data_IF_589355192764
#
_entry.id   IF_589355192764
#
_cell.length_a   1.000
_cell.length_b   1.000
_cell.length_c   1.000
_cell.angle_alpha   90.00
_cell.angle_beta   90.00
_cell.angle_gamma   90.00
#
_symmetry.space_group_name_H-M   'P 1'
#
loop_
_entity.id
_entity.type
_entity.pdbx_description
1 polymer ?
#
# COMPACT_ATOMS: atom_id res chain seq x y z
N UNK A 1 -25.97 30.79 -8.67
CA UNK A 1 -24.08 30.01 -8.45
C UNK A 1 -24.36 28.76 -8.98
N UNK A 2 -23.47 28.65 -9.61
CA UNK A 2 -23.26 27.38 -10.32
C UNK A 2 -22.96 26.32 -8.76
N UNK A 3 -23.48 25.43 -8.93
CA UNK A 3 -23.13 24.22 -7.90
C UNK A 3 -21.95 23.46 -8.13
N UNK A 4 -21.34 23.83 -6.72
CA UNK A 4 -20.43 22.81 -6.42
C UNK A 4 -20.25 21.66 -7.35
N UNK A 5 -18.84 20.47 -7.74
CA UNK A 5 -18.58 19.81 -9.02
C UNK A 5 -17.99 18.60 -8.23
N UNK A 6 -18.18 17.70 -7.66
CA UNK A 6 -17.25 16.77 -7.82
C UNK A 6 -17.40 15.19 -8.54
N UNK A 7 -15.95 15.22 -9.18
CA UNK A 7 -15.63 14.44 -9.97
C UNK A 7 -14.95 12.60 -9.33
N UNK A 8 -15.84 12.23 -9.36
CA UNK A 8 -15.49 10.83 -9.37
C UNK A 8 -14.79 9.55 -10.46
N UNK A 9 -13.34 9.93 -10.23
CA UNK A 9 -12.45 9.19 -11.34
C UNK A 9 -12.46 7.63 -11.21
N UNK A 10 -12.99 7.08 -10.21
CA UNK A 10 -12.67 5.83 -10.09
C UNK A 10 -13.94 5.63 -8.85
N UNK A 11 -14.99 5.15 -9.05
CA UNK A 11 -16.04 4.98 -7.92
C UNK A 11 -15.81 3.43 -6.74
N UNK A 12 -15.95 3.97 -5.48
CA UNK A 12 -15.76 2.81 -4.50
C UNK A 12 -17.06 2.54 -4.22
N UNK A 13 -18.28 3.49 -3.87
CA UNK A 13 -19.62 2.83 -3.30
C UNK A 13 -20.58 2.82 -4.23
N UNK A 14 -20.54 1.01 -4.36
CA UNK A 14 -21.33 0.68 -5.98
C UNK A 14 -22.60 0.50 -5.70
N UNK A 15 -23.30 1.12 -4.14
CA UNK A 15 -24.26 1.54 -3.72
C UNK A 15 -25.17 3.30 -4.31
N UNK A 16 -24.29 3.89 -4.48
CA UNK A 16 -23.98 4.84 -4.42
C UNK A 16 -24.79 6.21 -3.86
N UNK A 17 -25.14 5.49 -2.16
CA UNK A 17 -25.89 6.13 -1.54
C UNK A 17 -25.00 7.36 -0.56
N UNK A 18 -23.45 7.39 -1.07
CA UNK A 18 -22.51 8.65 -0.72
C UNK A 18 -22.70 9.88 -1.65
N UNK A 19 -22.65 9.18 -2.64
CA UNK A 19 -23.44 10.44 -3.62
C UNK A 19 -24.70 10.64 -4.15
N UNK A 20 -25.27 9.94 -3.34
CA UNK A 20 -27.12 10.52 -3.49
C UNK A 20 -27.29 11.82 -1.87
N UNK A 21 -26.04 11.30 -1.25
CA UNK A 21 -26.28 12.32 0.13
C UNK A 21 -25.54 13.79 -0.65
N UNK A 22 -24.18 13.90 -1.19
CA UNK A 22 -23.69 14.66 -2.08
C UNK A 22 -24.85 15.59 -2.56
N UNK A 23 -25.66 14.62 -3.51
CA UNK A 23 -26.07 15.65 -4.09
C UNK A 23 -27.99 16.24 -3.32
N UNK A 24 -27.93 15.80 -2.83
CA UNK A 24 -28.85 16.04 -1.53
C UNK A 24 -28.41 17.67 -0.93
N UNK A 25 -27.19 17.38 -0.85
CA UNK A 25 -26.47 19.07 -0.36
C UNK A 25 -26.29 19.83 -1.72
N UNK A 26 -26.44 19.46 -2.37
CA UNK A 26 -26.10 20.59 -4.35
C UNK A 26 -25.42 20.36 -4.63
N UNK A 27 -24.43 19.26 -4.54
CA UNK A 27 -23.41 19.12 -5.21
C UNK A 27 -23.46 18.72 -6.66
N UNK A 28 -23.29 18.64 -7.41
CA UNK A 28 -22.87 17.96 -8.70
C UNK A 28 -22.00 16.81 -8.70
N UNK A 29 -22.49 15.41 -8.89
CA UNK A 29 -21.56 14.48 -8.41
C UNK A 29 -21.49 13.31 -9.83
N UNK A 30 -20.60 14.08 -10.54
CA UNK A 30 -19.80 13.31 -11.78
C UNK A 30 -19.74 11.93 -11.98
N UNK A 31 -19.92 11.19 -12.06
CA UNK A 31 -19.83 9.10 -11.81
C UNK A 31 -19.51 8.63 -13.10
N UNK A 32 -18.70 7.67 -13.65
CA UNK A 32 -18.43 7.14 -14.06
C UNK A 32 -18.92 5.72 -14.49
N UNK A 33 -19.21 4.95 -15.57
CA UNK A 33 -19.92 3.67 -15.84
C UNK A 33 -18.89 2.65 -15.01
N UNK A 34 -17.76 2.85 -15.19
CA UNK A 34 -16.71 1.98 -14.76
C UNK A 34 -16.79 1.82 -13.77
N UNK A 35 -17.19 0.27 -12.81
CA UNK A 35 -16.09 0.75 -11.34
C UNK A 35 -14.77 0.06 -11.06
N UNK A 36 -14.49 0.65 -9.85
CA UNK A 36 -12.97 0.33 -9.75
C UNK A 36 -12.27 -0.95 -9.72
N UNK A 37 -13.06 -2.30 -9.65
CA UNK A 37 -13.02 -3.37 -9.40
C UNK A 37 -12.88 -4.40 -11.00
N UNK A 38 -13.57 -3.52 -11.86
CA UNK A 38 -13.75 -3.54 -13.47
C UNK A 38 -12.55 -3.41 -14.12
N UNK A 39 -11.67 -1.90 -13.65
CA UNK A 39 -10.93 -1.36 -14.23
C UNK A 39 -9.13 -1.81 -13.59
N UNK A 40 -9.37 -2.26 -12.49
CA UNK A 40 -8.79 -3.25 -11.68
C UNK A 40 -7.95 -4.31 -12.78
N UNK A 41 -8.10 -4.88 -13.59
CA UNK A 41 -7.95 -6.48 -14.28
C UNK A 41 -7.34 -5.60 -15.97
N UNK A 42 -7.18 -4.32 -16.21
CA UNK A 42 -6.86 -3.59 -17.38
C UNK A 42 -5.01 -3.49 -17.30
N UNK A 43 -4.37 -3.73 -18.45
CA UNK A 43 -2.71 -3.44 -18.09
C UNK A 43 -3.24 -1.84 -18.77
N UNK A 44 -3.41 -1.42 -19.36
CA UNK A 44 -3.74 0.03 -19.77
C UNK A 44 -3.91 0.87 -19.31
N UNK A 45 -2.73 2.03 -19.00
CA UNK A 45 -2.47 3.07 -18.12
C UNK A 45 -3.34 4.53 -19.04
N UNK A 46 -3.94 4.93 -17.99
CA UNK A 46 -5.00 5.93 -18.58
C UNK A 46 -4.73 7.70 -17.95
N UNK A 47 -4.44 8.56 -18.33
CA UNK A 47 -4.41 9.56 -18.20
C UNK A 47 -5.49 10.63 -17.67
N UNK A 48 -6.55 10.44 -16.17
CA UNK A 48 -7.94 10.96 -15.93
C UNK A 48 -7.80 12.44 -16.42
N UNK A 49 -8.81 12.78 -17.10
CA UNK A 49 -8.91 14.26 -17.32
C UNK A 49 -10.36 14.58 -16.54
N UNK A 50 -10.31 15.80 -15.54
CA UNK A 50 -11.36 16.11 -14.87
C UNK A 50 -12.18 16.89 -15.68
N UNK A 51 -13.37 17.55 -15.19
CA UNK A 51 -14.25 18.64 -16.04
C UNK A 51 -13.36 19.92 -15.59
N UNK A 52 -13.37 20.93 -16.33
CA UNK A 52 -13.29 22.03 -16.41
C UNK A 52 -13.20 22.78 -14.96
N UNK A 53 -14.47 22.69 -15.06
CA UNK A 53 -15.23 23.17 -13.47
C UNK A 53 -15.47 21.96 -12.37
N UNK A 54 -14.54 21.09 -12.28
CA UNK A 54 -14.22 19.85 -11.04
C UNK A 54 -13.99 20.95 -10.23
N UNK A 55 -14.41 20.76 -8.51
CA UNK A 55 -14.23 21.47 -7.43
C UNK A 55 -13.07 20.14 -6.36
N UNK A 56 -14.02 19.03 -6.73
CA UNK A 56 -13.10 18.16 -6.25
C UNK A 56 -13.16 16.53 -6.87
N UNK A 57 -11.49 16.09 -6.84
CA UNK A 57 -11.45 14.51 -7.47
C UNK A 57 -11.64 13.52 -6.65
N UNK A 58 -12.25 12.45 -6.86
CA UNK A 58 -12.50 11.47 -5.82
C UNK A 58 -12.51 9.80 -6.18
N UNK A 59 -11.43 9.07 -5.59
CA UNK A 59 -11.18 7.86 -6.73
C UNK A 59 -9.86 7.47 -5.70
N UNK A 60 -9.26 6.37 -6.14
CA UNK A 60 -8.63 5.08 -5.42
C UNK A 60 -7.25 5.35 -5.83
N UNK A 61 -6.46 5.02 -5.30
CA UNK A 61 -4.68 4.97 -5.66
C UNK A 61 -5.00 3.39 -6.64
N UNK A 62 -4.81 3.93 -7.86
CA UNK A 62 -4.49 2.63 -8.96
C UNK A 62 -3.00 3.29 -10.04
N UNK A 63 -2.98 2.01 -10.61
CA UNK A 63 -1.77 1.88 -11.83
C UNK A 63 -2.32 2.32 -13.20
N UNK A 64 -3.50 1.94 -13.41
CA UNK A 64 -4.61 2.13 -14.27
C UNK A 64 -4.87 3.38 -14.76
N UNK A 65 -5.29 4.28 -13.62
CA UNK A 65 -5.51 5.50 -13.51
C UNK A 65 -4.49 6.75 -12.66
N UNK A 66 -4.03 7.93 -13.75
CA UNK A 66 -3.20 8.74 -12.98
C UNK A 66 -3.24 9.89 -13.05
N UNK A 67 -3.25 10.62 -12.01
CA UNK A 67 -3.28 11.90 -12.20
C UNK A 67 -2.23 13.22 -12.19
N UNK A 68 -1.90 13.44 -13.47
CA UNK A 68 -0.93 13.93 -14.07
C UNK A 68 -0.61 15.65 -13.88
N UNK A 69 -0.23 16.38 -13.95
CA UNK A 69 -0.05 17.75 -14.21
C UNK A 69 -0.82 18.47 -14.86
N UNK A 70 -1.21 17.79 -16.07
CA UNK A 70 -1.68 18.04 -17.04
C UNK A 70 -3.18 17.83 -16.67
N UNK A 71 -3.82 16.93 -15.60
CA UNK A 71 -4.88 16.44 -15.22
C UNK A 71 -5.40 17.41 -13.80
N UNK A 72 -4.00 17.93 -13.47
CA UNK A 72 -4.78 18.69 -12.27
C UNK A 72 -4.62 20.25 -13.17
N UNK A 73 -4.27 20.54 -13.73
CA UNK A 73 -4.02 21.77 -14.46
C UNK A 73 -5.38 22.39 -15.09
N UNK A 74 -6.50 21.30 -15.53
CA UNK A 74 -7.14 21.04 -16.09
C UNK A 74 -8.77 21.98 -15.77
N UNK A 75 -8.52 21.22 -14.16
CA UNK A 75 -9.57 21.85 -13.09
C UNK A 75 -9.23 23.52 -12.27
N UNK A 76 -9.01 24.22 -12.85
CA UNK A 76 -8.27 25.74 -12.24
C UNK A 76 -9.21 26.00 -10.80
N UNK A 77 -10.15 25.72 -10.62
CA UNK A 77 -11.07 25.37 -9.21
C UNK A 77 -10.64 24.65 -8.50
N UNK A 78 -10.13 23.49 -8.61
CA UNK A 78 -9.60 22.01 -7.78
C UNK A 78 -9.44 22.63 -6.65
N UNK A 79 -9.75 22.25 -5.59
CA UNK A 79 -9.49 22.60 -4.43
C UNK A 79 -8.95 21.33 -3.60
N UNK A 80 -9.11 20.05 -3.83
CA UNK A 80 -9.00 18.36 -3.43
C UNK A 80 -8.62 17.66 -4.80
N UNK A 81 -7.86 16.29 -4.36
CA UNK A 81 -8.35 14.98 -4.33
C UNK A 81 -8.46 14.41 -3.53
N UNK A 82 -9.44 13.44 -3.44
CA UNK A 82 -9.70 12.48 -1.86
C UNK A 82 -9.43 10.95 -2.31
N UNK A 83 -8.88 10.40 -1.54
CA UNK A 83 -8.17 8.93 -2.15
C UNK A 83 -9.14 7.80 -0.76
N UNK A 84 -10.00 7.20 -1.19
CA UNK A 84 -10.12 5.87 -0.53
C UNK A 84 -9.28 5.26 -0.31
N UNK A 85 -8.31 5.32 -0.23
CA UNK A 85 -7.16 4.18 -0.23
C UNK A 85 -6.04 4.89 1.02
N UNK A 86 -5.04 4.27 1.36
CA UNK A 86 -3.92 4.36 2.01
C UNK A 86 -3.23 4.99 1.41
N UNK A 87 -2.20 4.35 0.16
CA UNK A 87 -1.92 5.27 -1.04
C UNK A 87 -2.44 5.86 -1.69
N UNK A 88 -1.56 6.97 -2.44
CA UNK A 88 -2.15 8.32 -3.19
C UNK A 88 -0.76 8.10 -3.96
N UNK A 89 0.08 7.55 -4.72
CA UNK A 89 0.90 7.18 -5.87
C UNK A 89 0.47 7.36 -6.76
N UNK A 90 -0.81 7.36 -7.34
CA UNK A 90 -1.08 7.54 -9.14
C UNK A 90 -1.48 9.36 -9.38
N UNK A 91 -1.43 10.19 -8.18
CA UNK A 91 -1.20 11.63 -8.36
C UNK A 91 0.15 12.54 -8.43
N UNK A 92 0.63 13.39 -9.46
CA UNK A 92 1.45 13.91 -9.21
C UNK A 92 1.63 14.80 -8.10
N UNK A 93 2.09 14.12 -7.09
CA UNK A 93 2.66 15.12 -5.49
C UNK A 93 2.63 16.76 -6.03
N UNK A 94 3.77 16.93 -6.67
CA UNK A 94 4.50 17.94 -6.87
C UNK A 94 3.86 19.08 -7.53
N UNK A 95 3.00 18.60 -8.62
CA UNK A 95 1.82 19.58 -9.34
C UNK A 95 0.68 19.38 -8.50
N UNK A 96 0.12 19.15 -7.53
CA UNK A 96 -0.96 19.45 -6.72
C UNK A 96 -0.23 20.74 -5.82
N UNK A 97 1.06 20.30 -4.94
CA UNK A 97 1.48 20.97 -4.24
C UNK A 97 1.89 22.39 -4.69
N UNK A 98 2.33 22.54 -5.66
CA UNK A 98 2.72 23.86 -6.21
C UNK A 98 1.14 24.43 -7.19
N UNK A 99 0.32 23.60 -7.61
CA UNK A 99 -1.20 24.36 -7.87
C UNK A 99 -1.84 24.98 -6.59
N UNK A 100 -1.53 24.42 -5.19
CA UNK A 100 -2.87 24.61 -4.32
C UNK A 100 -3.70 23.57 -4.39
N UNK A 101 -3.34 22.63 -4.10
CA UNK A 101 -4.40 21.44 -4.55
C UNK A 101 -4.03 20.79 -3.20
N UNK A 102 -5.25 20.02 -2.69
CA UNK A 102 -4.97 18.87 -1.33
C UNK A 102 -5.09 17.70 -1.57
N UNK A 103 -4.34 17.15 -1.35
CA UNK A 103 -4.36 15.63 -1.70
C UNK A 103 -4.42 14.80 -0.04
N UNK A 104 -5.55 14.00 -0.20
CA UNK A 104 -6.17 13.37 1.38
C UNK A 104 -6.18 12.27 0.97
N UNK A 105 -6.31 11.26 2.36
CA UNK A 105 -5.84 9.35 1.84
C UNK A 105 -6.73 9.44 3.30
N UNK A 106 -7.46 8.01 2.89
CA UNK A 106 -8.23 7.37 3.80
C UNK A 106 -7.54 6.51 5.25
N UNK A 107 -6.77 6.19 5.35
CA UNK A 107 -5.58 5.08 6.44
C UNK A 107 -6.89 4.65 7.33
N UNK A 108 -7.90 3.56 6.95
CA UNK A 108 -8.85 3.26 7.54
C UNK A 108 -8.52 2.08 8.40
N UNK A 109 -8.78 2.00 9.29
CA UNK A 109 -8.01 0.21 10.34
C UNK A 109 -8.25 -1.13 9.20
N UNK A 110 -9.40 -0.87 8.78
CA UNK A 110 -9.79 -2.21 7.85
C UNK A 110 -8.85 -2.44 6.65
N UNK A 111 -8.43 -1.22 6.46
CA UNK A 111 -6.98 -1.45 5.11
C UNK A 111 -5.97 -1.50 5.79
N UNK A 112 -5.34 -0.44 6.27
CA UNK A 112 -4.10 -0.70 7.31
C UNK A 112 -3.25 -2.23 7.61
N UNK A 113 -5.04 -2.18 8.54
CA UNK A 113 -4.79 -3.68 9.40
C UNK A 113 -4.62 -5.10 8.63
N UNK A 114 -5.81 -4.71 7.73
CA UNK A 114 -5.74 -6.27 6.81
C UNK A 114 -4.69 -6.38 6.04
N UNK A 115 -3.76 -5.63 5.70
CA UNK A 115 -2.14 -5.51 5.35
C UNK A 115 -1.91 -6.33 6.06
N UNK A 116 -1.44 -6.32 7.16
CA UNK A 116 -0.56 -6.32 8.58
C UNK A 116 -1.09 -7.77 8.73
N UNK A 117 -2.57 -8.22 8.74
CA UNK A 117 -2.83 -9.53 8.84
C UNK A 117 -2.84 -10.38 7.97
N UNK A 118 -2.92 -10.08 7.19
CA UNK A 118 -2.64 -10.90 5.56
C UNK A 118 -0.86 -10.81 5.78
N UNK A 119 0.34 -10.26 5.49
CA UNK A 119 1.23 -10.35 5.77
C UNK A 119 2.00 -10.99 6.35
N UNK A 120 1.45 -11.00 7.61
CA UNK A 120 1.55 -12.12 9.33
C UNK A 120 0.73 -13.39 8.71
N UNK A 121 -0.06 -13.63 8.25
CA UNK A 121 -0.43 -15.18 7.63
C UNK A 121 0.14 -15.55 6.64
N UNK A 122 0.79 -14.51 5.42
CA UNK A 122 1.83 -15.32 4.58
C UNK A 122 3.35 -15.19 4.92
N UNK A 123 3.65 -14.43 5.97
CA UNK A 123 5.35 -14.88 6.59
C UNK A 123 5.15 -15.92 7.01
N UNK A 124 3.74 -16.56 7.96
CA UNK A 124 3.38 -17.61 8.58
C UNK A 124 3.60 -19.08 7.37
N UNK A 125 2.80 -18.69 6.32
CA UNK A 125 2.83 -19.82 5.15
C UNK A 125 3.95 -20.40 4.67
N UNK A 126 4.78 -19.20 5.00
CA UNK A 126 6.13 -19.82 4.15
C UNK A 126 6.77 -20.69 4.92
N UNK A 127 7.28 -19.87 5.97
CA UNK A 127 8.17 -20.53 7.28
C UNK A 127 7.34 -21.86 7.35
N UNK A 128 6.28 -22.37 7.50
CA UNK A 128 5.83 -23.40 7.76
C UNK A 128 5.18 -24.22 6.58
N UNK A 129 5.90 -23.94 5.06
CA UNK A 129 5.80 -24.84 4.23
C UNK A 129 4.37 -24.90 3.96
N UNK A 130 3.20 -23.85 4.22
CA UNK A 130 1.98 -24.64 4.42
C UNK A 130 1.35 -25.42 2.43
N UNK A 131 1.63 -24.41 1.63
CA UNK A 131 1.40 -25.22 0.01
C UNK A 131 1.64 -26.31 0.11
N UNK A 132 3.91 -26.20 -0.07
CA UNK A 132 4.14 -27.29 0.18
C UNK A 132 3.98 -28.56 0.55
N UNK A 133 3.16 -28.53 1.93
CA UNK A 133 2.63 -29.79 2.71
C UNK A 133 1.47 -29.87 2.23
N UNK A 134 0.49 -29.11 1.75
CA UNK A 134 -1.06 -29.53 1.47
C UNK A 134 -0.37 -30.24 0.02
N UNK A 135 -0.13 -29.65 -0.98
CA UNK A 135 0.39 -30.25 -2.29
C UNK A 135 1.01 -31.55 -2.02
N UNK A 136 2.14 -31.79 -1.50
CA UNK A 136 2.84 -33.06 -1.25
C UNK A 136 1.54 -34.10 -0.59
N UNK A 137 0.50 -33.72 0.45
CA UNK A 137 0.02 -34.87 0.75
C UNK A 137 -1.62 -35.23 -0.29
N UNK A 138 -1.83 -34.40 -0.73
CA UNK A 138 -2.35 -34.79 -2.13
C UNK A 138 -2.17 -34.85 -3.41
N UNK A 139 -1.22 -35.50 -3.27
CA UNK A 139 -0.16 -36.41 -4.61
C UNK A 139 0.04 -37.32 -3.79
N UNK A 140 0.08 -37.90 -2.59
CA UNK A 140 -0.21 -39.05 -1.99
C UNK A 140 1.04 -39.36 -1.23
N UNK A 141 2.15 -37.85 -0.97
CA UNK A 141 2.87 -37.90 0.00
C UNK A 141 2.37 -37.99 1.56
N UNK A 142 3.77 -38.45 2.07
CA UNK A 142 3.48 -38.50 3.92
C UNK A 142 4.30 -37.57 4.55
N UNK A 143 5.62 -37.92 4.74
CA UNK A 143 6.77 -37.42 5.61
C UNK A 143 7.94 -37.70 5.01
N UNK A 144 8.30 -36.33 5.08
CA UNK A 144 9.28 -35.70 3.88
C UNK A 144 10.25 -34.88 4.91
N UNK A 145 11.51 -35.11 4.77
CA UNK A 145 12.60 -34.13 5.50
C UNK A 145 12.53 -32.88 4.82
N UNK A 146 12.29 -32.49 3.68
CA UNK A 146 12.57 -31.58 2.79
C UNK A 146 11.17 -30.62 2.91
N UNK A 147 10.19 -30.47 3.60
CA UNK A 147 9.23 -29.87 4.30
C UNK A 147 8.92 -29.97 5.81
N UNK A 148 10.22 -29.79 6.03
CA UNK A 148 10.68 -29.30 7.44
C UNK A 148 10.42 -27.33 7.51
N UNK A 149 9.71 -27.01 8.55
CA UNK A 149 9.42 -25.62 8.87
C UNK A 149 10.43 -25.37 9.68
N UNK A 150 10.04 -23.52 9.83
CA UNK A 150 10.92 -22.36 10.49
C UNK A 150 10.19 -22.50 11.83
N UNK A 151 11.04 -22.86 13.21
CA UNK A 151 10.38 -22.47 14.13
C UNK A 151 10.82 -20.55 14.51
N UNK A 152 9.89 -20.22 15.12
CA UNK A 152 9.69 -18.83 14.95
C UNK A 152 10.39 -18.03 15.96
N UNK A 153 9.90 -18.25 17.41
CA UNK A 153 10.37 -17.73 18.78
C UNK A 153 11.07 -18.30 19.33
N UNK A 154 11.83 -18.07 20.82
CA UNK A 154 13.46 -18.45 21.21
C UNK A 154 13.10 -19.76 22.13
N UNK A 155 13.65 -20.19 21.85
CA UNK A 155 13.58 -22.11 22.98
C UNK A 155 14.62 -22.33 24.00
N UNK A 156 14.22 -23.00 24.75
CA UNK A 156 15.18 -23.62 25.81
C UNK A 156 16.47 -24.16 25.69
N UNK A 157 16.51 -24.45 24.69
CA UNK A 157 17.72 -24.98 23.68
C UNK A 157 18.70 -24.12 23.35
N UNK A 158 18.68 -22.83 23.47
CA UNK A 158 19.12 -21.45 22.87
C UNK A 158 19.26 -21.61 21.66
N UNK A 159 17.81 -21.73 20.58
CA UNK A 159 17.47 -21.47 19.51
C UNK A 159 17.34 -19.60 20.12
N UNK A 160 17.51 -19.09 19.25
CA UNK A 160 16.90 -17.38 19.36
C UNK A 160 15.61 -17.01 18.53
N UNK A 161 15.24 -18.09 18.21
CA UNK A 161 14.11 -17.42 16.76
C UNK A 161 14.38 -16.68 15.68
N UNK A 162 13.28 -16.29 14.89
CA UNK A 162 14.18 -15.56 13.86
C UNK A 162 14.10 -14.57 14.19
N UNK A 163 14.43 -13.59 12.72
CA UNK A 163 14.88 -11.99 13.01
C UNK A 163 13.74 -11.45 12.34
N UNK A 164 12.89 -10.77 12.51
CA UNK A 164 11.59 -9.72 11.76
C UNK A 164 12.34 -8.21 11.12
N UNK A 165 12.91 -7.57 9.91
CA UNK A 165 13.24 -6.91 9.13
C UNK A 165 12.32 -5.87 8.83
N UNK A 166 11.78 -4.22 9.40
CA UNK A 166 10.65 -3.35 8.74
C UNK A 166 11.21 -2.77 8.41
N UNK A 167 10.87 -2.29 6.94
CA UNK A 167 11.32 -1.00 6.11
C UNK A 167 10.17 -0.03 6.15
N UNK A 168 10.33 0.76 7.01
CA UNK A 168 8.63 1.65 7.24
C UNK A 168 7.74 0.89 7.96
N UNK A 169 7.81 2.11 9.42
CA UNK A 169 7.43 1.65 10.32
C UNK A 169 6.35 2.59 10.89
N UNK A 170 5.46 2.74 9.89
CA UNK A 170 3.91 3.42 10.01
C UNK A 170 2.91 2.11 9.80
N UNK A 171 1.77 2.54 10.00
CA UNK A 171 0.58 2.15 10.40
C UNK A 171 0.85 0.81 10.38
N UNK A 172 1.18 -0.17 9.24
CA UNK A 172 1.36 -1.11 8.60
C UNK A 172 1.95 -1.93 9.37
N UNK A 173 3.66 -1.64 9.14
CA UNK A 173 4.94 -1.75 9.72
C UNK A 173 4.32 -2.14 11.41
N UNK A 174 3.96 -1.03 12.10
CA UNK A 174 3.63 -0.79 13.75
C UNK A 174 2.95 -2.09 13.61
N UNK A 175 1.56 -2.05 13.40
CA UNK A 175 0.94 -3.43 13.69
C UNK A 175 1.44 -4.57 13.46
N UNK A 176 2.38 -4.85 12.27
CA UNK A 176 2.95 -6.00 11.97
C UNK A 176 4.04 -6.39 13.48
N UNK A 177 4.76 -5.66 13.74
CA UNK A 177 5.59 -5.73 14.89
C UNK A 177 4.86 -5.90 16.14
N UNK A 178 3.20 -5.41 16.06
CA UNK A 178 3.19 -5.65 17.74
C UNK A 178 2.13 -7.31 17.16
N UNK A 179 1.43 -7.75 16.42
CA UNK A 179 1.56 -9.22 15.69
C UNK A 179 2.52 -10.32 15.95
N UNK A 180 3.64 -9.89 16.09
CA UNK A 180 5.05 -11.13 16.28
C UNK A 180 5.10 -10.99 17.76
N UNK A 181 5.13 -9.69 18.54
CA UNK A 181 5.57 -9.45 20.11
C UNK A 181 5.16 -10.87 21.03
N UNK A 182 4.27 -11.58 20.44
CA UNK A 182 4.35 -12.64 21.61
C UNK A 182 4.95 -13.58 20.94
N UNK A 183 5.47 -14.04 20.14
CA UNK A 183 6.96 -14.54 20.32
C UNK A 183 8.08 -14.32 20.42
N UNK A 184 8.49 -13.01 20.82
CA UNK A 184 9.51 -12.59 21.49
C UNK A 184 10.62 -12.94 20.20
N UNK A 185 10.26 -12.40 19.70
CA UNK A 185 11.29 -12.06 18.23
C UNK A 185 12.28 -11.24 18.24
N UNK A 186 13.28 -11.02 17.37
CA UNK A 186 14.08 -9.91 17.67
C UNK A 186 13.22 -9.04 16.10
N UNK A 187 12.92 -7.63 16.64
CA UNK A 187 12.21 -6.83 15.22
C UNK A 187 13.44 -6.17 15.09
N UNK A 188 14.06 -5.50 14.16
CA UNK A 188 14.49 -4.64 13.81
C UNK A 188 13.94 -3.76 13.01
N UNK A 189 13.63 -2.40 12.80
CA UNK A 189 13.20 -1.30 12.08
C UNK A 189 13.89 -0.42 11.19
N UNK A 190 14.09 -0.03 10.02
CA UNK A 190 13.99 0.83 9.55
C UNK A 190 13.37 2.06 8.83
N UNK A 191 12.96 2.92 9.84
CA UNK A 191 12.11 4.23 9.05
C UNK A 191 12.85 5.73 9.82
N UNK A 192 13.04 6.77 8.95
CA UNK A 192 13.99 7.48 8.77
C UNK A 192 12.90 8.68 9.10
N UNK A 193 11.75 8.92 8.96
CA UNK A 193 10.62 9.80 9.15
C UNK A 193 9.65 9.69 10.03
N UNK A 194 10.13 9.10 11.65
CA UNK A 194 9.11 8.56 12.65
C UNK A 194 10.27 9.02 13.61
N UNK A 195 9.60 9.48 14.77
CA UNK A 195 10.32 9.85 16.07
C UNK A 195 10.49 8.17 16.75
N UNK A 196 11.78 8.09 17.67
CA UNK A 196 12.45 7.22 17.94
C UNK A 196 11.15 6.65 19.05
N UNK A 197 10.41 7.36 19.76
CA UNK A 197 9.26 7.03 20.88
C UNK A 197 8.11 5.99 20.05
N UNK A 198 8.04 6.06 18.40
CA UNK A 198 7.23 4.56 17.75
C UNK A 198 8.33 3.65 17.96
N UNK A 199 9.52 3.47 17.77
CA UNK A 199 10.01 2.24 17.95
C UNK A 199 10.01 1.57 19.43
N UNK A 200 10.00 2.58 19.93
CA UNK A 200 10.13 2.14 21.74
C UNK A 200 8.58 1.42 21.84
N UNK A 201 7.32 2.33 21.28
CA UNK A 201 6.56 2.04 21.37
C UNK A 201 6.23 0.21 21.20
N UNK A 202 6.90 0.41 19.85
CA UNK A 202 6.53 -1.26 19.24
C UNK A 202 7.32 -2.23 19.56
N UNK A 203 8.47 -1.92 20.48
CA UNK A 203 9.26 -3.03 20.97
C UNK A 203 10.17 -2.86 19.52
N UNK A 204 10.34 -2.53 18.43
CA UNK A 204 11.11 -2.55 17.39
C UNK A 204 12.42 -1.57 17.51
N UNK A 205 13.68 -2.49 17.36
CA UNK A 205 14.89 -1.54 17.60
C UNK A 205 15.32 -0.95 16.03
N UNK A 206 15.71 0.50 16.50
CA UNK A 206 15.66 1.16 15.20
C UNK A 206 17.04 0.62 14.85
N UNK A 207 17.54 0.52 13.52
CA UNK A 207 18.64 0.30 12.45
C UNK A 207 18.50 0.94 10.93
N UNK A 208 19.80 1.31 10.47
CA UNK A 208 20.09 1.53 9.38
C UNK A 208 19.75 0.41 8.54
N UNK A 209 19.59 0.13 6.99
CA UNK A 209 18.66 -0.66 5.87
C UNK A 209 20.12 -0.93 5.79
N UNK A 210 21.06 -1.64 6.03
CA UNK A 210 22.31 -2.60 5.70
C UNK A 210 22.23 -3.51 6.90
N UNK A 211 22.37 -3.16 8.25
CA UNK A 211 22.29 -3.79 9.16
C UNK A 211 20.69 -4.37 9.16
N UNK A 212 19.64 -3.75 9.02
CA UNK A 212 18.50 -4.75 8.46
C UNK A 212 18.39 -5.59 7.41
N UNK A 213 19.18 -5.25 6.24
CA UNK A 213 19.38 -6.30 5.39
C UNK A 213 20.01 -7.96 5.75
N UNK A 214 20.88 -7.62 6.36
CA UNK A 214 22.29 -8.44 6.79
C UNK A 214 21.70 -9.43 7.69
N UNK A 215 21.15 -8.85 8.99
CA UNK A 215 20.75 -9.32 10.14
C UNK A 215 19.09 -10.18 10.45
N UNK A 216 18.58 -9.87 9.41
CA UNK A 216 17.02 -10.18 9.13
C UNK A 216 17.00 -11.65 8.54
N UNK A 217 15.73 -12.58 8.89
CA UNK A 217 15.73 -13.69 8.46
C UNK A 217 14.36 -13.39 7.36
N UNK A 218 13.36 -12.50 8.12
CA UNK A 218 12.71 -11.63 7.34
C UNK A 218 12.30 -10.51 6.65
N UNK A 219 12.62 -9.69 6.04
CA UNK A 219 12.43 -8.58 5.53
C UNK A 219 11.08 -7.96 4.60
N UNK A 220 10.24 -7.30 5.26
CA UNK A 220 8.74 -6.51 4.92
C UNK A 220 9.06 -5.10 4.99
N UNK A 221 8.51 -4.85 3.65
CA UNK A 221 8.32 -3.47 2.66
C UNK A 221 7.33 -2.91 3.10
N UNK A 222 6.80 -1.82 3.62
CA UNK A 222 5.41 -0.75 4.02
C UNK A 222 5.77 0.26 4.29
N UNK A 223 6.70 0.96 3.26
CA UNK A 223 7.05 2.15 2.80
C UNK A 223 6.12 2.96 1.49
N UNK A 224 6.44 3.76 1.41
CA UNK A 224 5.18 4.72 0.82
C UNK A 224 6.10 4.63 -0.51
N UNK A 225 5.65 4.74 -2.08
CA UNK A 225 6.49 4.88 -3.58
C UNK A 225 6.63 6.24 -3.49
N UNK A 226 7.78 6.27 -3.87
CA UNK A 226 8.31 7.51 -4.04
C UNK A 226 9.59 7.62 -4.64
N UNK A 227 10.18 8.67 -5.16
CA UNK A 227 11.80 8.75 -6.12
C UNK A 227 12.56 7.95 -5.45
N UNK A 228 12.80 8.24 -3.81
CA UNK A 228 13.79 7.37 -3.33
C UNK A 228 13.16 5.99 -2.45
N UNK A 229 12.28 5.52 -2.84
CA UNK A 229 11.71 4.12 -2.52
C UNK A 229 11.20 3.22 -3.85
N UNK A 230 11.89 4.02 -4.88
CA UNK A 230 11.68 2.88 -6.52
C UNK A 230 12.68 2.45 -6.46
N UNK A 231 13.06 0.90 -6.61
CA UNK A 231 13.56 0.22 -6.68
C UNK A 231 14.74 0.14 -5.19
N UNK A 232 13.86 0.53 -4.52
CA UNK A 232 14.87 0.36 -2.79
C UNK A 232 15.26 -0.98 -2.76
N UNK A 233 14.84 -2.35 -3.27
CA UNK A 233 15.62 -3.37 -3.00
C UNK A 233 16.19 -3.70 -4.27
N UNK A 234 16.97 -3.78 -4.63
CA UNK A 234 17.68 -3.94 -6.10
C UNK A 234 18.91 -4.76 -5.86
N UNK A 235 19.74 -5.45 -6.68
CA UNK A 235 20.74 -6.41 -6.71
C UNK A 235 21.53 -6.01 -5.44
N UNK A 236 21.90 -4.86 -5.11
CA UNK A 236 22.64 -4.74 -3.95
C UNK A 236 22.53 -4.98 -2.49
N UNK A 237 20.87 -4.82 -2.56
CA UNK A 237 20.33 -4.65 -1.32
C UNK A 237 19.90 -6.52 -1.38
N UNK A 238 19.77 -7.57 -1.99
CA UNK A 238 19.33 -8.70 -2.19
C UNK A 238 20.47 -9.39 -1.81
N UNK A 239 21.59 -8.99 -2.11
CA UNK A 239 22.88 -9.51 -1.78
C UNK A 239 23.23 -9.52 -0.81
N UNK A 240 22.89 -8.38 0.01
CA UNK A 240 22.90 -8.04 1.29
C UNK A 240 21.93 -8.75 2.13
N UNK A 241 21.11 -9.53 1.83
CA UNK A 241 19.97 -10.85 2.60
C UNK A 241 21.04 -11.84 3.16
N UNK A 242 20.24 -12.30 4.25
CA UNK A 242 20.64 -13.55 4.34
C UNK A 242 20.51 -14.91 3.34
N UNK A 243 21.49 -15.90 2.89
CA UNK A 243 20.88 -17.00 2.16
C UNK A 243 19.36 -17.40 2.24
N UNK A 244 19.11 -17.34 3.90
CA UNK A 244 17.54 -18.12 4.21
C UNK A 244 16.58 -17.09 4.11
N UNK A 245 16.91 -16.00 4.16
CA UNK A 245 16.01 -14.80 3.98
C UNK A 245 14.83 -15.10 3.06
N UNK A 246 13.52 -14.30 3.97
CA UNK A 246 12.36 -14.45 2.93
C UNK A 246 12.03 -12.08 3.10
N UNK A 247 12.08 -12.14 1.17
CA UNK A 247 11.11 -10.71 0.87
C UNK A 247 10.12 -10.61 0.85
N UNK A 248 9.37 -9.97 1.68
CA UNK A 248 8.13 -9.48 1.33
C UNK A 248 8.05 -8.28 0.76
N UNK A 249 7.12 -7.98 -0.29
CA UNK A 249 6.02 -6.49 -0.53
C UNK A 249 4.77 -6.94 -1.16
N UNK A 250 3.79 -5.87 0.70
CA UNK A 250 2.67 -5.56 0.18
C UNK A 250 2.57 -4.12 0.19
N UNK A 251 3.67 -3.14 -0.07
CA UNK A 251 3.31 -1.93 -0.07
C UNK A 251 3.15 -1.80 -1.72
N UNK A 252 4.26 -1.53 -3.04
CA UNK A 252 4.33 -1.12 -4.56
C UNK A 252 5.51 -2.34 -4.82
N UNK A 253 4.78 -2.38 -5.93
CA UNK A 253 5.54 -3.50 -7.00
C UNK A 253 6.69 -2.86 -6.89
N UNK A 254 6.99 -1.66 -7.65
CA UNK A 254 8.31 -1.16 -8.16
C UNK A 254 9.56 -0.46 -6.57
N UNK A 255 8.95 -0.78 -5.38
CA UNK A 255 9.59 -0.61 -4.34
C UNK A 255 11.09 -1.80 -4.26
N UNK A 256 10.74 -2.84 -5.72
CA UNK A 256 11.43 -4.31 -5.47
C UNK A 256 11.74 -4.38 -6.59
N UNK A 257 13.41 -4.36 -7.57
CA UNK A 257 13.61 -4.44 -8.78
C UNK A 257 13.06 -6.22 -8.84
N UNK A 258 11.93 -6.28 -9.60
CA UNK A 258 11.44 -8.02 -9.77
C UNK A 258 12.60 -8.91 -10.77
N UNK A 259 13.11 -8.33 -11.27
CA UNK A 259 14.36 -8.77 -12.49
C UNK A 259 15.24 -9.22 -11.40
N UNK A 260 15.98 -8.85 -10.86
CA UNK A 260 16.83 -8.81 -9.69
C UNK A 260 16.71 -9.89 -8.43
N UNK A 261 14.67 -9.23 -8.11
CA UNK A 261 14.78 -10.65 -7.23
C UNK A 261 14.40 -12.04 -7.73
N UNK A 262 13.97 -12.05 -9.16
CA UNK A 262 13.79 -13.11 -9.75
C UNK A 262 15.50 -13.72 -9.62
N UNK A 263 16.33 -13.24 -10.15
CA UNK A 263 17.84 -13.73 -10.08
C UNK A 263 18.81 -14.20 -8.91
N UNK A 264 18.11 -13.42 -8.01
CA UNK A 264 18.28 -13.64 -6.28
C UNK A 264 18.04 -15.20 -6.16
N UNK A 265 16.38 -15.37 -6.32
CA UNK A 265 15.64 -16.44 -6.35
C UNK A 265 16.36 -17.68 -6.93
N UNK A 266 16.25 -17.29 -8.15
CA UNK A 266 17.06 -18.64 -9.07
C UNK A 266 18.02 -19.28 -8.53
N UNK A 267 19.06 -18.11 -8.79
CA UNK A 267 20.46 -18.82 -7.69
C UNK A 267 20.56 -19.05 -6.21
N UNK A 268 19.18 -19.03 -5.78
CA UNK A 268 19.40 -19.35 -4.12
C UNK A 268 19.81 -18.34 -3.26
N UNK A 269 20.10 -17.34 -3.69
CA UNK A 269 20.88 -16.05 -3.10
C UNK A 269 20.16 -15.97 -1.81
N UNK A 270 18.74 -15.72 -1.81
CA UNK A 270 17.79 -15.65 -1.06
C UNK A 270 16.40 -16.85 -1.19
N UNK A 271 15.93 -17.46 -0.06
CA UNK A 271 15.20 -18.49 0.37
C UNK A 271 13.89 -18.43 -0.74
N UNK A 272 12.96 -17.00 -0.42
CA UNK A 272 11.58 -17.01 -0.71
C UNK A 272 11.46 -15.75 -0.89
N UNK A 273 10.26 -15.02 -1.61
CA UNK A 273 9.47 -13.86 -1.64
C UNK A 273 7.87 -14.02 -1.52
N UNK A 274 7.53 -13.24 -0.81
CA UNK A 274 6.11 -13.29 -0.95
C UNK A 274 5.60 -11.50 -1.23
N UNK A 275 4.95 -11.49 -2.78
CA UNK A 275 4.29 -10.49 -2.89
C UNK A 275 2.66 -10.56 -3.63
N UNK A 276 2.69 -9.30 -2.71
CA UNK A 276 1.07 -8.90 -3.03
C UNK A 276 0.74 -8.23 -4.25
N UNK A 277 2.00 -7.47 -4.54
CA UNK A 277 1.86 -6.27 -5.40
C UNK A 277 2.85 -6.58 -6.61
N UNK A 278 3.11 -5.91 -7.53
CA UNK A 278 4.07 -6.00 -8.97
C UNK A 278 4.38 -4.90 -9.94
N UNK A 279 4.80 -4.79 -10.19
CA UNK A 279 5.43 -3.42 -10.82
C UNK A 279 4.02 -2.93 -12.29
N UNK A 280 4.10 -4.33 -12.37
CA UNK A 280 2.79 -3.91 -13.48
C UNK A 280 1.39 -5.14 -13.33
N UNK A 281 0.41 -4.70 -13.35
CA UNK A 281 -0.38 -5.27 -12.24
C UNK A 281 -1.84 -5.46 -13.45
N UNK A 282 -2.10 -6.21 -14.32
CA UNK A 282 -2.18 -7.60 -13.86
C UNK A 282 -0.96 -7.80 -14.50
N UNK A 283 0.21 -8.57 -14.28
CA UNK A 283 1.18 -9.16 -14.45
C UNK A 283 0.78 -9.79 -15.86
N UNK A 284 2.11 -9.73 -16.86
CA UNK A 284 2.35 -10.56 -18.08
C UNK A 284 2.18 -12.02 -17.57
N UNK A 285 1.47 -13.01 -18.26
CA UNK A 285 1.56 -14.22 -17.94
C UNK A 285 3.06 -15.09 -17.96
N UNK A 286 3.84 -14.54 -18.47
CA UNK A 286 5.38 -14.71 -19.10
C UNK A 286 6.24 -13.78 -18.46
N UNK A 287 5.72 -12.95 -17.20
CA UNK A 287 7.12 -12.41 -16.02
C UNK A 287 7.58 -13.84 -15.58
N UNK A 288 8.95 -13.84 -15.43
CA UNK A 288 9.72 -15.17 -15.18
C UNK A 288 9.48 -15.35 -13.90
N UNK A 289 9.28 -14.35 -12.53
CA UNK A 289 8.97 -14.39 -11.14
C UNK A 289 7.78 -15.39 -11.09
N UNK A 290 6.82 -15.78 -12.37
CA UNK A 290 5.54 -16.46 -11.67
C UNK A 290 6.44 -17.38 -11.86
N UNK A 291 7.28 -18.22 -12.31
CA UNK A 291 7.57 -19.31 -12.73
C UNK A 291 8.47 -19.99 -11.83
N UNK A 292 8.94 -19.20 -10.89
CA UNK A 292 9.63 -20.16 -9.47
C UNK A 292 8.66 -21.19 -8.66
N UNK A 293 7.60 -21.52 -8.66
CA UNK A 293 7.11 -22.59 -7.63
C UNK A 293 6.80 -21.61 -6.49
N UNK A 294 7.31 -22.77 -5.75
CA UNK A 294 7.48 -22.20 -4.04
C UNK A 294 7.72 -21.19 -3.48
N UNK A 295 9.09 -21.15 -3.95
CA UNK A 295 9.77 -19.93 -3.53
C UNK A 295 8.89 -18.71 -3.62
N UNK A 296 7.94 -18.24 -4.18
CA UNK A 296 7.25 -17.05 -4.21
C UNK A 296 5.96 -17.62 -4.04
N UNK A 297 5.45 -16.48 -2.98
CA UNK A 297 3.92 -16.22 -3.02
C UNK A 297 3.39 -15.41 -3.47
N UNK A 298 2.44 -15.42 -4.12
CA UNK A 298 1.83 -14.23 -4.79
C UNK A 298 0.18 -13.97 -4.71
N UNK A 299 0.04 -12.74 -4.17
CA UNK A 299 -1.40 -12.64 -4.01
C UNK A 299 -1.45 -11.27 -5.23
N UNK A 300 -3.01 -11.39 -5.82
CA UNK A 300 -3.23 -10.06 -7.11
C UNK A 300 -3.77 -8.39 -6.73
N UNK A 301 -2.82 -7.81 -5.75
CA UNK A 301 -3.07 -7.07 -4.75
C UNK A 301 -4.34 -6.91 -3.89
N UNK A 302 -4.59 -7.98 -3.45
CA UNK A 302 -5.70 -8.79 -2.65
C UNK A 302 -5.80 -8.66 -1.33
N UNK A 303 -4.61 -8.83 -0.56
CA UNK A 303 -3.85 -8.56 1.23
C UNK A 303 -5.21 -8.59 1.88
N UNK A 304 -5.96 -7.08 1.59
CA UNK A 304 -6.59 -6.62 2.55
C UNK A 304 -8.31 -6.83 2.51
N UNK A 305 -8.25 -7.67 0.88
CA UNK A 305 -10.05 -8.29 0.73
C UNK A 305 -10.68 -9.08 1.86
N UNK A 306 -10.72 -8.77 2.92
CA UNK A 306 -12.08 -9.76 4.03
C UNK A 306 -12.76 -9.40 3.68
N UNK A 307 -13.84 -10.20 4.37
CA UNK A 307 -15.56 -10.32 4.29
C UNK A 307 -15.54 -8.97 5.33
N UNK A 308 -16.62 -7.97 5.02
CA UNK A 308 -17.04 -6.82 6.09
C UNK A 308 -15.96 -5.85 5.90
N UNK A 309 -14.78 -5.72 5.00
CA UNK A 309 -14.00 -4.77 5.35
C UNK A 309 -13.26 -3.96 4.19
N UNK A 310 -12.16 -3.60 3.54
CA UNK A 310 -12.35 -2.60 2.25
C UNK A 310 -12.67 -1.66 2.53
N UNK A 311 -12.58 -0.84 1.29
CA UNK A 311 -12.56 0.39 0.78
C UNK A 311 -13.80 1.13 1.07
N UNK A 312 -15.26 0.52 1.49
CA UNK A 312 -16.13 0.70 1.75
C UNK A 312 -16.03 1.60 3.39
N UNK A 313 -15.17 1.55 4.18
CA UNK A 313 -15.06 2.59 5.72
C UNK A 313 -14.26 3.46 5.00
N UNK A 314 -13.69 3.84 4.32
CA UNK A 314 -13.32 4.98 3.70
C UNK A 314 -14.43 5.81 3.12
N UNK A 315 -15.82 5.45 2.66
CA UNK A 315 -16.91 6.51 2.25
C UNK A 315 -16.83 7.80 3.09
N UNK A 316 -16.94 6.96 4.38
CA UNK A 316 -17.79 8.61 5.28
C UNK A 316 -16.30 9.37 5.53
N UNK A 317 -15.31 9.34 5.56
CA UNK A 317 -13.87 9.93 5.26
C UNK A 317 -14.23 10.73 4.15
N UNK A 318 -14.16 10.49 3.33
CA UNK A 318 -13.99 10.73 1.67
C UNK A 318 -15.89 12.08 1.65
N UNK A 319 -16.25 11.50 1.95
CA UNK A 319 -17.50 12.34 2.38
C UNK A 319 -17.31 13.77 3.11
N UNK A 320 -16.90 13.19 4.51
CA UNK A 320 -16.35 14.66 5.07
C UNK A 320 -14.74 15.73 4.68
N UNK A 321 -13.85 14.80 3.69
CA UNK A 321 -12.72 15.52 3.16
C UNK A 321 -13.96 16.72 1.58
N UNK A 322 -15.36 15.96 1.44
CA UNK A 322 -16.13 16.60 0.43
C UNK A 322 -16.24 17.90 0.85
N UNK A 323 -17.48 17.66 2.06
CA UNK A 323 -17.95 18.71 2.94
C UNK A 323 -16.56 19.82 3.80
N UNK A 324 -15.87 19.68 3.84
CA UNK A 324 -14.86 20.50 4.40
C UNK A 324 -13.91 21.23 3.22
N UNK A 325 -13.91 20.52 2.49
CA UNK A 325 -13.12 21.40 1.59
C UNK A 325 -14.04 22.08 0.20
N UNK A 326 -15.16 22.06 0.40
CA UNK A 326 -15.71 22.82 -0.06
C UNK A 326 -16.68 23.67 1.06
N UNK A 327 -16.26 23.65 1.93
CA UNK A 327 -16.66 24.74 3.19
C UNK A 327 -15.25 25.89 3.22
N UNK A 328 -14.52 25.68 2.46
CA UNK A 328 -13.15 26.35 2.52
C UNK A 328 -12.55 26.32 4.47
N UNK A 329 -12.47 24.91 4.42
CA UNK A 329 -12.02 24.04 5.79
C UNK A 329 -10.79 23.19 5.17
N UNK A 330 -10.14 23.13 6.00
CA UNK A 330 -9.42 22.38 6.45
C UNK A 330 -9.47 20.92 6.39
N UNK A 331 -9.25 19.68 5.01
CA UNK A 331 -9.98 18.22 5.62
C UNK A 331 -8.86 17.42 6.88
N UNK A 332 -9.20 16.77 7.54
CA UNK A 332 -8.37 15.55 7.90
C UNK A 332 -7.57 14.87 6.91
N UNK A 333 -6.31 14.35 7.33
CA UNK A 333 -5.62 13.50 6.40
C UNK A 333 -5.12 13.91 5.36
N UNK A 334 -4.51 15.26 4.83
CA UNK A 334 -3.93 15.91 4.26
C UNK A 334 -2.44 15.27 4.00
N UNK A 335 -2.01 15.10 3.30
CA UNK A 335 -0.50 14.79 2.93
C UNK A 335 0.70 15.14 2.28
N UNK A 336 -0.53 16.70 1.84
CA UNK A 336 0.73 17.55 1.46
C UNK A 336 0.82 18.79 2.06
N UNK A 337 0.66 18.71 3.46
CA UNK A 337 0.37 19.72 4.16
C UNK A 337 1.27 21.07 3.95
N UNK A 338 2.62 20.83 2.92
CA UNK A 338 3.42 22.63 2.83
C UNK A 338 2.33 23.14 1.61
N UNK A 339 1.81 22.54 0.98
CA UNK A 339 0.34 23.12 0.22
C UNK A 339 -0.49 24.37 0.68
N UNK A 340 -0.55 24.19 2.35
CA UNK A 340 -1.52 24.68 3.52
C UNK A 340 -1.52 26.12 2.86
N UNK A 341 -0.60 27.19 2.89
CA UNK A 341 -0.57 28.08 2.71
C UNK A 341 -1.15 28.70 1.58
N UNK A 342 -0.89 28.31 0.59
CA UNK A 342 -1.23 28.24 -1.04
C UNK A 342 -3.03 28.04 -0.94
N UNK A 343 -3.10 27.10 -0.31
CA UNK A 343 -4.52 26.55 -0.54
C UNK A 343 -5.53 27.41 0.06
N UNK A 344 -5.01 27.72 1.72
CA UNK A 344 -6.15 28.80 2.03
C UNK A 344 -5.88 29.95 1.58
N UNK A 345 -4.88 30.65 0.79
CA UNK A 345 -4.87 31.39 0.39
C UNK A 345 -6.12 31.69 -1.28
N UNK A 346 -5.94 31.07 -1.73
CA UNK A 346 -6.83 30.40 -2.64
C UNK A 346 -8.61 29.87 -2.47
N UNK A 347 -8.85 29.34 -0.84
CA UNK A 347 -10.03 28.61 -0.84
C UNK A 347 -10.28 28.92 0.55
N UNK A 348 -9.65 29.17 1.80
CA UNK A 348 -10.27 29.22 2.84
C UNK A 348 -10.99 30.33 3.53
N UNK A 349 -11.93 29.65 3.98
CA UNK A 349 -13.49 30.15 4.49
C UNK A 349 -14.04 30.37 3.04
N UNK A 350 -13.76 30.59 2.14
CA UNK A 350 -14.79 30.35 0.58
C UNK A 350 -15.70 29.11 0.68
N UNK A 351 -16.38 29.12 1.26
CA UNK A 351 -17.91 28.47 0.51
C UNK A 351 -18.64 27.77 -0.42
N UNK A 352 -18.31 26.47 -1.05
CA UNK A 352 -19.62 26.67 -2.16
C UNK A 352 -20.95 25.75 -1.81
N UNK A 353 -21.26 25.47 -0.26
CA UNK A 353 -22.12 25.10 -0.11
C UNK A 353 -23.16 25.41 1.03
#
# INVERSE_FOLDING_TARGET
>A
MAKAKAHVFQPVDAGGESYERMRAKGIDVVVPDEAWASAANKRERIEVMFDEDADIGLGIASRSKNLTRATLENSPGLRAVAFYTVGYDNVDMEAATELGILVSHSPTEPNWGGVAEGVFAYILAMLKKVREKDRHVKQGGWRDPKLTGTYIGPRLDGYEGITLGIIGLGRIGSRLADLFQPWRIKILACDPYIDESKFVHHNAMPVDMETLLQESDIVTAHCNLTKETTNLIGEKELARMKPGAILVNAARGPIVDVDALFDALDQDRIAGAVLDVLPEEPPDPQTPILGLGDKVLLSPHMITANHGTGLIHAIPWVEEVVYAVLRGEVPEHVVNEETLPKWLERFGGKSLI
#
